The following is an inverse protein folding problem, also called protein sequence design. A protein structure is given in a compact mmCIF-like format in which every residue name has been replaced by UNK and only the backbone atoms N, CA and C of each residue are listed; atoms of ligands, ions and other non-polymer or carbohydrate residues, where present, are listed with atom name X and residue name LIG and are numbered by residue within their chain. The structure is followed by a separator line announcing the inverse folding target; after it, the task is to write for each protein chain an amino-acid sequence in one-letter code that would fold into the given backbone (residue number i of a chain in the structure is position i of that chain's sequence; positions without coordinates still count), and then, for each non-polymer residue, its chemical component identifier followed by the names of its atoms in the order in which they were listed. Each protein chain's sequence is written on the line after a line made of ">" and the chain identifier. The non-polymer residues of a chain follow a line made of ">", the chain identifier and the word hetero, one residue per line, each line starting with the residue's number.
data_IF_794001689795
#
_entry.id   IF_794001689795
#
_cell.length_a   1.000
_cell.length_b   1.000
_cell.length_c   1.000
_cell.angle_alpha   90.00
_cell.angle_beta   90.00
_cell.angle_gamma   90.00
#
_symmetry.space_group_name_H-M   'P 1'
#
loop_
_entity.id
_entity.type
_entity.pdbx_description
1 polymer ?
#
# COMPACT_ATOMS: atom_id res chain seq x y z
N UNK A 1 8.42 8.53 33.73
CA UNK A 1 8.28 9.31 32.68
C UNK A 1 8.47 10.58 32.25
N UNK A 2 9.59 10.91 31.40
CA UNK A 2 10.27 12.17 31.17
C UNK A 2 9.21 12.88 30.37
N UNK A 3 9.34 14.57 30.32
CA UNK A 3 8.76 15.23 29.65
C UNK A 3 8.95 15.09 28.28
N UNK A 4 9.99 14.89 27.90
CA UNK A 4 9.62 14.36 26.22
C UNK A 4 9.05 13.02 25.75
N UNK A 5 9.76 12.40 26.68
CA UNK A 5 9.12 10.96 26.47
C UNK A 5 7.42 11.32 26.22
N UNK A 6 6.39 11.99 27.58
CA UNK A 6 5.38 12.58 27.49
C UNK A 6 4.75 13.09 25.99
N UNK A 7 5.53 14.17 25.81
CA UNK A 7 5.19 14.82 24.25
C UNK A 7 5.35 14.10 23.21
N UNK A 8 6.15 12.83 23.34
CA UNK A 8 6.38 11.94 22.04
C UNK A 8 4.93 11.38 22.08
N UNK A 9 4.60 10.50 23.15
CA UNK A 9 3.58 9.91 23.39
C UNK A 9 2.52 10.75 23.04
N UNK A 10 1.87 11.77 23.24
CA UNK A 10 0.83 12.68 23.46
C UNK A 10 1.03 12.97 21.77
N UNK A 11 2.12 13.18 21.32
CA UNK A 11 1.69 13.06 19.80
C UNK A 11 1.43 12.26 18.91
N UNK A 12 1.91 10.80 19.31
CA UNK A 12 1.25 9.93 18.57
C UNK A 12 -0.14 9.56 18.84
N UNK A 13 -0.58 9.83 20.34
CA UNK A 13 -2.11 9.77 20.50
C UNK A 13 -3.04 10.40 19.72
N UNK A 14 -2.85 11.64 19.57
CA UNK A 14 -3.34 12.87 18.80
C UNK A 14 -3.27 12.42 17.45
N UNK A 15 -2.71 12.03 17.27
CA UNK A 15 -2.17 11.56 15.45
C UNK A 15 -3.12 10.60 15.70
N UNK A 16 -3.26 9.22 16.71
CA UNK A 16 -3.91 8.19 15.97
C UNK A 16 -5.32 8.76 16.23
N UNK A 17 -5.76 9.75 16.96
CA UNK A 17 -7.29 9.99 17.67
C UNK A 17 -8.06 10.73 16.39
N UNK A 18 -6.85 11.55 15.60
CA UNK A 18 -7.33 12.20 14.43
C UNK A 18 -7.68 11.62 13.60
N UNK A 19 -6.83 10.10 13.24
CA UNK A 19 -6.97 9.06 12.24
C UNK A 19 -8.32 7.88 12.45
N UNK A 20 -8.37 8.77 13.23
CA UNK A 20 -10.37 7.32 13.70
C UNK A 20 -11.13 8.03 13.00
N UNK A 21 -11.89 6.84 12.80
CA UNK A 21 -13.45 7.39 11.72
C UNK A 21 -14.58 7.73 13.20
N UNK A 22 -15.08 8.85 12.61
CA UNK A 22 -15.98 9.41 13.58
C UNK A 22 -17.18 7.90 14.34
N UNK A 23 -17.20 7.26 13.93
CA UNK A 23 -17.96 6.32 14.99
C UNK A 23 -17.56 5.33 15.81
N UNK A 24 -15.77 5.37 15.16
CA UNK A 24 -14.94 4.73 16.02
C UNK A 24 -14.85 5.88 17.52
N UNK A 25 -14.13 6.93 16.81
CA UNK A 25 -13.73 8.07 17.84
C UNK A 25 -15.14 8.44 18.64
N UNK A 26 -16.21 8.48 19.14
CA UNK A 26 -16.87 8.57 19.48
C UNK A 26 -17.26 7.73 20.77
N UNK A 27 -16.65 7.03 21.21
CA UNK A 27 -16.32 5.85 22.62
C UNK A 27 -15.36 6.35 22.67
N UNK A 28 -14.20 7.58 22.77
CA UNK A 28 -13.05 7.36 23.61
C UNK A 28 -13.37 9.28 24.16
N UNK A 29 -13.72 8.87 25.56
CA UNK A 29 -13.88 10.23 26.30
C UNK A 29 -12.30 10.43 26.96
N UNK A 30 -11.63 11.01 25.97
CA UNK A 30 -10.32 11.67 26.18
C UNK A 30 -10.46 12.42 27.00
N UNK A 31 -9.57 12.78 28.21
CA UNK A 31 -8.81 14.19 28.43
C UNK A 31 -8.55 15.12 27.72
N UNK A 32 -8.41 16.15 27.93
CA UNK A 32 -7.46 17.37 26.69
C UNK A 32 -5.67 16.74 26.49
N UNK A 33 -6.05 16.66 25.22
CA UNK A 33 -4.88 16.15 24.50
C UNK A 33 -3.93 17.05 24.25
N UNK A 34 -4.60 18.44 24.03
CA UNK A 34 -3.94 19.54 24.17
C UNK A 34 -3.69 20.41 25.03
N UNK A 35 -2.61 19.97 26.16
CA UNK A 35 -2.08 20.63 26.88
C UNK A 35 -0.86 21.47 26.75
N UNK A 36 -0.67 22.14 25.63
CA UNK A 36 0.20 22.93 24.77
C UNK A 36 1.45 22.48 25.65
N UNK A 37 2.48 23.66 26.05
CA UNK A 37 3.61 23.32 27.01
C UNK A 37 3.85 22.91 28.60
N UNK A 38 2.03 22.96 29.26
CA UNK A 38 1.89 22.85 30.94
C UNK A 38 2.43 21.71 31.52
N UNK A 39 2.71 20.79 31.07
CA UNK A 39 3.30 19.31 30.90
C UNK A 39 5.54 19.30 31.83
N UNK A 40 5.70 20.80 31.12
CA UNK A 40 7.29 20.89 31.62
C UNK A 40 6.94 21.07 32.94
N UNK A 41 6.30 21.92 33.32
CA UNK A 41 5.95 22.57 34.24
C UNK A 41 5.17 22.00 35.63
N UNK A 42 4.64 20.38 34.90
CA UNK A 42 3.78 19.62 36.30
C UNK A 42 5.01 18.74 37.11
N UNK A 43 4.54 18.75 38.21
CA UNK A 43 5.60 17.66 39.17
C UNK A 43 5.21 15.96 38.47
N UNK A 44 6.22 15.43 39.18
CA UNK A 44 6.61 14.24 38.24
C UNK A 44 4.74 13.40 38.69
N UNK A 45 4.52 13.14 40.12
CA UNK A 45 3.10 12.98 40.66
C UNK A 45 1.65 13.38 39.54
N UNK A 46 1.66 14.80 39.17
CA UNK A 46 0.70 15.29 38.29
C UNK A 46 0.62 14.76 36.78
N UNK A 47 1.82 14.36 36.57
CA UNK A 47 1.78 13.54 35.11
C UNK A 47 1.62 12.21 35.43
N UNK A 48 1.77 11.53 36.34
CA UNK A 48 1.63 10.00 36.44
C UNK A 48 -0.18 10.35 36.57
N UNK A 49 -0.34 11.16 37.34
CA UNK A 49 -1.73 10.91 37.49
C UNK A 49 -2.59 11.27 36.44
N UNK A 50 -2.42 11.78 35.47
CA UNK A 50 -2.86 12.37 34.46
C UNK A 50 -2.03 11.30 33.03
N UNK A 51 -1.28 10.62 33.31
CA UNK A 51 -1.11 9.32 32.34
C UNK A 51 -2.24 8.36 32.54
N UNK A 52 -2.43 8.06 34.00
CA UNK A 52 -3.63 6.88 34.73
C UNK A 52 -4.83 7.38 33.82
N UNK A 53 -5.16 8.58 34.10
CA UNK A 53 -6.69 9.25 33.62
C UNK A 53 -6.64 8.65 32.12
N UNK A 54 -5.76 9.28 31.22
CA UNK A 54 -5.68 9.07 30.18
C UNK A 54 -5.72 7.72 29.49
N UNK A 55 -4.93 6.69 29.72
CA UNK A 55 -4.73 5.25 29.43
C UNK A 55 -6.27 4.90 30.15
N UNK A 56 -6.40 4.77 31.06
CA UNK A 56 -8.15 4.57 31.93
C UNK A 56 -8.99 4.80 30.62
N UNK A 57 -9.12 6.09 30.40
CA UNK A 57 -10.04 6.27 29.41
C UNK A 57 -10.16 5.41 27.81
N UNK A 58 -8.53 5.61 27.27
CA UNK A 58 -8.81 4.27 26.65
C UNK A 58 -8.84 3.38 26.21
N UNK A 59 -8.81 2.74 27.46
CA UNK A 59 -9.29 1.37 28.20
C UNK A 59 -11.16 1.40 28.04
N UNK A 60 -11.13 2.03 28.82
CA UNK A 60 -13.34 2.27 28.62
C UNK A 60 -13.65 2.39 27.36
N UNK A 61 -12.84 3.32 25.98
CA UNK A 61 -12.77 3.36 24.94
C UNK A 61 -12.97 2.46 23.79
N UNK A 62 -12.20 1.23 24.54
CA UNK A 62 -11.87 0.31 23.61
C UNK A 62 -12.91 -0.97 24.21
N UNK A 63 -12.98 -1.19 25.39
CA UNK A 63 -13.99 -1.49 25.84
C UNK A 63 -15.49 -1.28 24.97
N UNK A 64 -16.03 -0.40 25.11
CA UNK A 64 -17.15 0.68 24.78
C UNK A 64 -17.04 0.03 23.17
N UNK A 65 -15.97 0.44 22.39
CA UNK A 65 -16.40 -0.72 20.79
C UNK A 65 -16.04 -1.64 20.30
N UNK A 66 -15.56 -2.55 21.07
CA UNK A 66 -15.63 -3.81 21.50
C UNK A 66 -16.99 -4.05 21.55
N UNK A 67 -17.64 -3.63 22.50
CA UNK A 67 -19.30 -3.85 23.01
C UNK A 67 -20.03 -3.30 21.60
N UNK A 68 -19.67 -2.26 21.08
CA UNK A 68 -20.85 -1.49 19.66
C UNK A 68 -20.98 -2.83 18.49
N UNK A 69 -21.96 -2.68 18.80
CA UNK A 69 -22.75 -3.52 17.43
C UNK A 69 -22.79 -3.28 16.31
N UNK A 70 -22.63 -2.03 15.97
CA UNK A 70 -22.88 -1.66 14.88
C UNK A 70 -21.26 -1.91 14.22
N UNK A 71 -20.30 -1.46 15.15
CA UNK A 71 -18.71 -1.96 14.62
C UNK A 71 -18.13 -3.12 14.01
N UNK A 72 -18.90 -4.16 14.29
CA UNK A 72 -19.08 -5.43 14.25
C UNK A 72 -18.85 -6.04 13.11
N UNK A 73 -18.09 -6.87 12.60
CA UNK A 73 -18.41 -7.31 11.39
C UNK A 73 -19.64 -7.47 10.46
N UNK A 74 -19.89 -6.68 9.74
CA UNK A 74 -21.61 -6.67 9.11
C UNK A 74 -22.19 -5.58 10.06
N UNK A 75 -21.68 -4.90 11.08
CA UNK A 75 -22.99 -3.90 11.59
C UNK A 75 -22.99 -2.63 10.65
N UNK A 76 -23.86 -1.43 10.92
CA UNK A 76 -24.18 -0.59 10.18
C UNK A 76 -22.79 0.70 10.29
N UNK A 77 -22.10 0.58 11.14
CA UNK A 77 -21.30 1.65 10.83
C UNK A 77 -20.24 2.12 9.34
N UNK A 78 -20.44 3.32 9.30
CA UNK A 78 -19.20 3.60 8.09
C UNK A 78 -17.56 4.06 8.81
N UNK A 79 -16.95 3.25 8.13
CA UNK A 79 -15.58 3.84 8.93
C UNK A 79 -14.63 4.61 7.68
N UNK A 80 -15.87 5.03 6.17
CA UNK A 80 -14.93 5.58 4.87
C UNK A 80 -14.80 7.38 5.15
N UNK A 81 -14.95 7.71 6.58
CA UNK A 81 -15.14 9.18 6.99
C UNK A 81 -13.73 9.74 7.60
N UNK A 82 -13.13 8.55 7.73
CA UNK A 82 -11.06 9.03 8.44
C UNK A 82 -10.63 9.25 7.38
N UNK A 83 -9.62 10.41 7.36
CA UNK A 83 -8.40 10.79 6.33
C UNK A 83 -7.59 9.57 6.02
N UNK A 84 -7.24 9.66 4.38
CA UNK A 84 -6.55 8.91 3.86
C UNK A 84 -4.91 8.92 4.92
N UNK A 85 -4.53 7.56 4.84
CA UNK A 85 -3.10 7.35 5.71
C UNK A 85 -2.26 7.26 4.92
N UNK A 86 -0.82 7.40 5.35
CA UNK A 86 0.73 7.56 5.01
C UNK A 86 0.53 5.98 4.84
N UNK A 87 -0.08 4.46 5.40
CA UNK A 87 0.44 3.36 4.41
C UNK A 87 -0.48 3.17 3.52
N UNK A 88 -1.72 3.99 3.15
CA UNK A 88 -2.44 3.88 1.96
C UNK A 88 -1.62 4.37 0.55
N UNK A 89 -1.33 5.77 1.32
CA UNK A 89 -0.18 6.68 0.21
C UNK A 89 1.05 5.32 -0.23
N UNK A 90 1.63 4.84 0.77
CA UNK A 90 2.69 3.66 0.73
C UNK A 90 2.29 2.76 -0.56
N UNK A 91 1.30 2.19 -0.08
CA UNK A 91 0.46 0.80 -0.97
C UNK A 91 0.29 1.03 -2.52
N UNK A 92 -0.48 2.21 -2.70
CA UNK A 92 -0.55 3.10 -3.93
C UNK A 92 0.74 3.23 -4.58
N UNK A 93 1.66 4.18 -4.14
CA UNK A 93 2.65 4.72 -4.81
C UNK A 93 3.71 3.11 -4.76
N UNK A 94 4.02 1.87 -4.30
CA UNK A 94 4.31 0.91 -4.54
C UNK A 94 3.16 0.33 -5.81
N UNK A 95 2.54 0.11 -5.51
CA UNK A 95 1.41 -0.37 -6.54
C UNK A 95 1.51 0.31 -7.92
N UNK A 96 1.87 1.82 -7.90
CA UNK A 96 2.13 2.41 -9.41
C UNK A 96 3.51 2.42 -10.06
N UNK A 97 4.35 2.05 -8.76
CA UNK A 97 5.80 1.71 -9.35
C UNK A 97 5.81 0.44 -10.32
N UNK A 98 5.19 -0.43 -9.21
CA UNK A 98 5.44 -1.77 -10.06
C UNK A 98 4.95 -1.95 -11.38
N UNK A 99 3.46 -1.55 -11.20
CA UNK A 99 2.35 -1.57 -12.61
C UNK A 99 3.52 -0.87 -13.86
N UNK A 100 3.77 0.39 -13.29
CA UNK A 100 5.09 1.31 -14.37
C UNK A 100 6.68 0.93 -14.16
N UNK A 101 7.08 -0.33 -13.81
CA UNK A 101 8.58 -0.46 -13.65
C UNK A 101 9.42 -0.01 -14.55
N UNK A 102 8.90 0.68 -15.53
CA UNK A 102 9.90 1.39 -16.38
C UNK A 102 9.75 2.60 -16.28
N UNK A 103 8.57 3.63 -15.61
CA UNK A 103 8.50 5.03 -14.95
C UNK A 103 9.57 5.45 -14.15
N UNK A 104 10.70 6.39 -15.31
CA UNK A 104 11.56 7.16 -14.20
C UNK A 104 11.41 7.87 -12.78
N UNK A 105 9.70 8.02 -13.00
CA UNK A 105 8.92 9.36 -11.77
C UNK A 105 8.73 8.62 -10.82
N UNK A 106 10.01 8.37 -9.71
CA UNK A 106 9.83 8.12 -8.69
C UNK A 106 9.28 8.86 -7.49
N UNK A 107 8.39 10.36 -7.52
CA UNK A 107 8.05 11.50 -6.89
C UNK A 107 7.05 10.78 -5.97
N UNK A 108 6.09 10.53 -5.95
CA UNK A 108 4.98 10.25 -5.30
C UNK A 108 5.84 8.33 -4.30
N UNK A 109 6.41 7.90 -4.68
CA UNK A 109 7.07 7.16 -3.91
C UNK A 109 8.08 7.79 -2.71
N UNK A 110 8.80 8.43 -3.42
CA UNK A 110 9.95 9.07 -2.64
C UNK A 110 8.91 10.39 -1.33
N UNK A 111 7.76 11.06 -1.80
CA UNK A 111 7.06 11.69 -0.87
C UNK A 111 6.32 11.15 0.23
N UNK A 112 5.73 9.24 -0.20
CA UNK A 112 5.51 8.44 0.67
C UNK A 112 6.40 8.29 1.24
N UNK A 113 7.83 7.61 0.96
CA UNK A 113 8.55 7.59 2.00
C UNK A 113 9.66 8.78 3.07
N UNK A 114 8.50 10.05 2.76
CA UNK A 114 8.85 10.94 3.81
C UNK A 114 8.75 11.02 4.93
N UNK A 115 8.08 9.81 5.28
CA UNK A 115 7.93 9.75 6.62
C UNK A 115 8.68 9.32 7.47
N UNK A 116 8.61 9.50 9.22
CA UNK A 116 9.98 9.10 9.73
C UNK A 116 10.49 7.42 9.90
N UNK A 117 11.67 7.53 9.23
CA UNK A 117 12.05 6.02 9.56
C UNK A 117 12.22 5.09 8.32
N UNK A 118 11.22 5.57 6.77
CA UNK A 118 10.92 5.10 5.52
C UNK A 118 12.61 5.56 4.83
N UNK A 119 13.01 6.65 4.81
CA UNK A 119 14.00 7.31 4.08
C UNK A 119 14.98 5.97 3.69
N UNK A 120 15.58 5.64 4.58
CA UNK A 120 16.72 4.34 4.33
C UNK A 120 15.86 3.96 3.65
N UNK A 121 14.83 2.96 3.46
CA UNK A 121 14.57 2.40 2.50
C UNK A 121 14.27 2.29 1.15
N UNK A 122 13.49 3.85 1.29
CA UNK A 122 13.91 4.49 -0.63
C UNK A 122 15.40 4.79 -0.78
N UNK A 123 16.19 5.04 0.14
CA UNK A 123 17.67 5.38 -0.50
C UNK A 123 18.04 3.81 -0.46
N UNK A 124 17.94 3.14 -0.52
CA UNK A 124 18.16 1.31 -1.00
C UNK A 124 17.30 1.22 -2.02
N UNK A 125 16.32 1.47 -2.51
CA UNK A 125 15.63 1.24 -3.47
C UNK A 125 16.53 2.15 -5.29
N UNK A 126 16.73 3.63 -4.54
CA UNK A 126 17.61 4.36 -5.55
C UNK A 126 18.60 4.06 -5.78
N UNK A 127 19.54 3.63 -4.68
CA UNK A 127 20.81 2.71 -4.92
C UNK A 127 20.90 1.74 -6.07
N UNK A 128 19.57 0.75 -6.08
CA UNK A 128 19.40 -0.45 -6.71
C UNK A 128 19.14 0.20 -8.25
N UNK A 129 18.39 1.01 -8.16
CA UNK A 129 17.85 1.59 -9.70
C UNK A 129 19.47 2.88 -10.62
N UNK A 130 20.04 2.98 -9.60
CA UNK A 130 21.49 3.50 -10.26
C UNK A 130 22.31 2.54 -10.60
N UNK A 131 22.47 1.10 -10.39
CA UNK A 131 23.58 0.62 -10.32
C UNK A 131 23.15 -0.39 -11.82
N UNK A 132 24.48 -0.19 -12.63
CA UNK A 132 24.36 -0.72 -14.11
C UNK A 132 24.79 -2.49 -13.77
N UNK A 133 25.58 -3.06 -13.04
CA UNK A 133 25.59 -4.63 -12.99
C UNK A 133 25.25 -5.14 -11.84
N UNK A 134 25.25 -6.02 -10.94
CA UNK A 134 25.13 -7.04 -10.06
C UNK A 134 26.49 -7.08 -9.45
N UNK A 135 27.18 -6.98 -8.31
CA UNK A 135 28.26 -6.98 -7.91
C UNK A 135 28.33 -8.95 -7.99
N UNK A 136 29.90 -9.33 -7.99
CA UNK A 136 30.19 -10.63 -8.32
C UNK A 136 29.85 -11.55 -7.03
N UNK A 137 29.17 -12.74 -8.12
CA UNK A 137 28.36 -13.65 -6.70
C UNK A 137 26.93 -12.89 -5.68
N UNK A 138 26.63 -11.49 -6.30
CA UNK A 138 24.91 -11.18 -6.13
C UNK A 138 23.97 -11.47 -7.01
N UNK A 139 23.07 -10.90 -6.06
CA UNK A 139 21.33 -11.68 -6.61
C UNK A 139 21.25 -10.06 -8.12
N UNK A 140 20.73 -10.85 -9.00
CA UNK A 140 20.81 -9.77 -10.35
C UNK A 140 19.48 -8.86 -9.52
N UNK A 141 20.18 -7.36 -10.10
CA UNK A 141 19.45 -6.71 -10.00
C UNK A 141 17.91 -6.21 -9.59
N UNK A 142 17.71 -6.86 -10.38
CA UNK A 142 15.97 -6.60 -10.35
C UNK A 142 15.60 -7.57 -9.22
N UNK A 143 15.97 -8.76 -8.44
CA UNK A 143 15.46 -9.59 -7.95
C UNK A 143 16.16 -8.14 -6.31
N UNK A 144 17.07 -7.69 -6.27
CA UNK A 144 17.88 -7.01 -5.18
C UNK A 144 16.25 -5.45 -5.17
N UNK A 145 15.90 -4.37 -6.49
CA UNK A 145 15.05 -4.30 -6.47
C UNK A 145 13.58 -4.24 -6.15
N UNK A 146 13.32 -5.43 -6.46
CA UNK A 146 11.85 -6.30 -6.04
C UNK A 146 12.27 -6.46 -4.26
N UNK A 147 13.21 -6.50 -3.64
CA UNK A 147 13.11 -6.88 -2.22
C UNK A 147 13.56 -5.48 -1.74
N UNK A 148 13.82 -4.42 -2.52
CA UNK A 148 13.77 -3.23 -2.15
C UNK A 148 12.23 -2.69 -1.90
N UNK A 149 12.09 -2.63 -2.80
CA UNK A 149 10.29 -2.68 -3.06
C UNK A 149 9.41 -2.63 -2.06
N UNK A 150 9.55 -4.83 -1.68
CA UNK A 150 8.76 -5.20 -0.77
C UNK A 150 9.37 -4.97 0.60
N UNK A 151 10.40 -4.32 1.22
CA UNK A 151 10.49 -4.00 1.92
C UNK A 151 9.85 -2.25 2.49
N UNK A 152 9.84 -1.75 1.34
CA UNK A 152 8.73 -0.50 1.61
C UNK A 152 7.08 -0.54 2.01
N UNK A 153 6.45 -1.46 0.89
CA UNK A 153 5.79 -2.14 0.72
C UNK A 153 4.83 -2.81 2.33
N UNK A 154 5.76 -3.46 3.20
CA UNK A 154 5.50 -4.52 4.19
C UNK A 154 5.84 -3.42 5.27
N UNK A 155 5.77 -2.22 5.24
CA UNK A 155 5.87 -1.02 6.22
C UNK A 155 5.15 -0.02 6.11
N UNK A 156 3.83 -0.49 4.94
CA UNK A 156 3.06 0.22 4.79
C UNK A 156 1.93 0.33 6.69
N UNK A 157 1.54 -0.63 6.71
CA UNK A 157 1.49 -1.86 7.89
C UNK A 157 1.61 -0.54 9.39
N UNK A 158 2.85 -0.26 9.36
CA UNK A 158 2.94 0.59 10.84
C UNK A 158 2.82 2.14 10.44
N UNK A 159 2.17 2.44 9.14
CA UNK A 159 2.12 3.82 8.67
C UNK A 159 0.73 4.38 8.48
N UNK A 160 -0.48 3.37 8.89
CA UNK A 160 -1.81 3.56 9.30
C UNK A 160 -1.96 4.74 10.30
N UNK A 161 -1.54 5.17 11.16
CA UNK A 161 -1.69 6.07 12.14
C UNK A 161 -1.29 7.18 12.20
N UNK A 162 -0.54 7.60 10.69
CA UNK A 162 -0.17 8.29 10.16
C UNK A 162 -0.96 9.02 8.70
N UNK A 163 -1.32 10.30 9.00
CA UNK A 163 -2.06 11.22 7.96
C UNK A 163 -1.09 11.07 6.50
N UNK A 164 -1.78 10.66 5.39
CA UNK A 164 -1.41 10.87 4.26
C UNK A 164 -0.24 12.18 4.29
N UNK A 165 0.16 12.89 2.89
CA UNK A 165 0.64 13.97 2.40
C UNK A 165 -0.61 14.27 1.64
N UNK A 166 -0.74 15.90 1.54
CA UNK A 166 -1.64 16.72 1.42
C UNK A 166 -1.64 16.31 0.00
N UNK A 167 -0.82 16.15 -0.98
CA UNK A 167 -0.45 16.04 -2.34
C UNK A 167 -1.54 14.47 -2.46
N UNK A 168 -1.41 13.73 -1.79
CA UNK A 168 -1.93 12.37 -1.82
C UNK A 168 -3.68 12.38 -1.44
N UNK A 169 -3.97 13.17 -0.66
CA UNK A 169 -5.26 13.65 -0.19
C UNK A 169 -5.99 14.34 -1.02
N UNK A 170 -5.07 15.74 -1.66
CA UNK A 170 -5.79 16.35 -2.82
C UNK A 170 -6.61 15.14 -3.83
N UNK A 171 -5.47 13.94 -4.16
CA UNK A 171 -5.63 13.42 -5.44
C UNK A 171 -6.65 12.62 -4.85
N UNK A 172 -6.89 12.11 -4.10
CA UNK A 172 -8.01 11.26 -3.37
C UNK A 172 -9.34 11.68 -3.77
N UNK A 173 -9.53 13.10 -3.20
CA UNK A 173 -10.57 14.42 -3.25
C UNK A 173 -10.72 14.38 -4.79
N UNK A 174 -9.60 14.79 -5.25
CA UNK A 174 -9.92 14.70 -7.29
C UNK A 174 -10.70 13.75 -7.59
N UNK A 175 -10.21 12.05 -7.22
CA UNK A 175 -10.84 10.76 -7.66
C UNK A 175 -12.12 11.15 -7.29
N UNK A 176 -12.17 11.08 -5.76
CA UNK A 176 -13.95 10.79 -5.70
C UNK A 176 -14.80 12.09 -6.53
N UNK A 177 -14.16 13.12 -6.75
CA UNK A 177 -14.77 13.76 -7.19
C UNK A 177 -15.11 13.87 -8.72
N UNK A 178 -14.70 13.36 -9.32
CA UNK A 178 -14.54 12.49 -10.84
C UNK A 178 -15.60 11.30 -10.76
N UNK A 179 -15.10 10.33 -10.14
CA UNK A 179 -16.14 9.37 -9.93
C UNK A 179 -17.41 9.50 -9.75
N UNK A 180 -17.77 10.54 -8.50
CA UNK A 180 -19.20 11.51 -8.57
C UNK A 180 -19.86 11.79 -9.93
N UNK A 181 -19.73 11.78 -11.33
CA UNK A 181 -19.49 12.26 -12.26
C UNK A 181 -20.26 10.89 -13.12
N UNK A 182 -19.42 10.39 -13.33
CA UNK A 182 -19.60 9.26 -13.99
C UNK A 182 -20.26 7.76 -13.35
N UNK A 183 -21.26 7.49 -13.83
CA UNK A 183 -22.05 6.41 -13.15
C UNK A 183 -21.44 5.23 -13.74
N UNK A 184 -20.26 4.54 -13.82
CA UNK A 184 -19.68 3.07 -14.44
C UNK A 184 -19.61 2.64 -13.08
N UNK A 185 -19.73 1.27 -13.48
CA UNK A 185 -19.07 -0.02 -12.55
C UNK A 185 -17.64 -0.43 -12.01
N UNK A 186 -17.63 -0.29 -11.05
CA UNK A 186 -16.45 -0.28 -10.47
C UNK A 186 -15.15 -0.78 -11.28
N UNK A 187 -13.57 -0.64 -11.48
CA UNK A 187 -12.92 -1.13 -12.13
C UNK A 187 -11.94 -1.90 -11.33
N UNK A 188 -12.33 -2.24 -9.69
CA UNK A 188 -11.43 -3.09 -9.22
C UNK A 188 -11.35 -4.50 -9.25
N UNK A 189 -12.66 -4.80 -9.94
CA UNK A 189 -12.29 -6.43 -10.04
C UNK A 189 -11.60 -6.51 -11.76
N UNK A 190 -11.03 -5.60 -12.40
CA UNK A 190 -10.78 -5.87 -13.74
C UNK A 190 -9.03 -5.91 -13.38
N UNK A 191 -8.08 -5.48 -12.75
CA UNK A 191 -7.03 -5.12 -12.69
C UNK A 191 -6.43 -6.61 -12.26
N UNK A 192 -7.03 -7.30 -11.13
CA UNK A 192 -7.13 -8.80 -10.90
C UNK A 192 -6.70 -9.94 -12.41
N UNK A 193 -7.14 -9.67 -13.38
CA UNK A 193 -7.50 -10.20 -14.49
C UNK A 193 -6.16 -9.96 -15.92
N UNK A 194 -5.41 -8.76 -15.38
CA UNK A 194 -3.79 -8.92 -16.37
C UNK A 194 -3.02 -9.86 -16.58
N UNK A 195 -3.34 -10.51 -14.93
CA UNK A 195 -1.06 -10.96 -14.53
C UNK A 195 -2.10 -12.04 -13.93
N UNK A 196 -1.24 -13.02 -14.12
CA UNK A 196 -1.16 -14.17 -13.68
C UNK A 196 -0.25 -14.33 -12.23
N UNK A 197 -0.28 -15.31 -11.56
CA UNK A 197 0.27 -16.02 -10.24
C UNK A 197 2.26 -16.13 -11.07
N UNK A 198 2.47 -16.64 -11.98
CA UNK A 198 3.41 -16.83 -12.57
C UNK A 198 4.01 -15.38 -13.64
N UNK A 199 3.62 -14.66 -13.69
CA UNK A 199 3.88 -13.18 -14.28
C UNK A 199 3.40 -13.00 -15.70
N UNK A 200 2.21 -14.12 -16.00
CA UNK A 200 2.08 -13.78 -17.61
C UNK A 200 1.48 -12.65 -17.84
N UNK A 201 0.94 -12.56 -18.46
CA UNK A 201 0.14 -11.03 -18.96
C UNK A 201 -1.30 -11.19 -20.29
N UNK A 202 -1.98 -10.17 -19.90
CA UNK A 202 -3.34 -10.22 -21.41
C UNK A 202 -2.51 -9.90 -22.24
N UNK A 203 -2.60 -10.85 -23.46
CA UNK A 203 -2.04 -10.24 -25.13
C UNK A 203 -0.63 -10.93 -24.86
N UNK A 204 0.29 -11.84 -24.02
CA UNK A 204 1.23 -12.07 -24.58
C UNK A 204 1.10 -13.39 -25.23
N UNK A 205 2.17 -13.60 -25.92
CA UNK A 205 2.46 -14.62 -26.81
C UNK A 205 2.97 -15.87 -25.87
N UNK A 206 2.21 -16.90 -25.99
CA UNK A 206 2.54 -18.03 -25.49
C UNK A 206 2.64 -19.50 -25.99
N UNK A 207 3.64 -20.40 -25.97
CA UNK A 207 3.96 -21.54 -26.32
C UNK A 207 3.01 -23.01 -25.39
N UNK A 208 2.04 -24.08 -25.97
CA UNK A 208 1.83 -25.30 -25.08
C UNK A 208 2.16 -26.37 -26.35
N UNK A 209 2.82 -27.16 -25.57
CA UNK A 209 3.35 -28.63 -26.14
C UNK A 209 2.87 -29.28 -27.24
N UNK A 210 1.20 -29.22 -26.91
CA UNK A 210 0.07 -29.66 -27.53
C UNK A 210 -0.47 -28.80 -28.98
N UNK A 211 -0.75 -27.30 -28.53
CA UNK A 211 -1.35 -26.96 -28.90
C UNK A 211 -0.64 -25.65 -29.89
N UNK A 212 0.86 -25.23 -29.85
CA UNK A 212 1.40 -24.34 -30.68
C UNK A 212 1.72 -23.08 -29.86
N UNK A 213 1.75 -22.40 -30.48
CA UNK A 213 1.85 -21.27 -30.36
C UNK A 213 0.36 -20.06 -29.91
N UNK A 214 -0.01 -19.22 -29.16
CA UNK A 214 -1.38 -18.62 -28.73
C UNK A 214 -1.09 -17.70 -28.19
N UNK A 215 -2.23 -16.63 -28.07
CA UNK A 215 -2.07 -15.23 -27.39
C UNK A 215 -2.81 -15.35 -26.84
N UNK A 216 -2.45 -15.12 -25.08
CA UNK A 216 -3.49 -15.10 -24.06
C UNK A 216 -4.72 -13.61 -24.34
N UNK A 217 -5.98 -14.53 -23.67
CA UNK A 217 -7.13 -13.44 -24.38
C UNK A 217 -8.04 -13.10 -22.79
N UNK A 218 -7.71 -13.85 -21.82
CA UNK A 218 -8.30 -13.85 -20.39
C UNK A 218 -7.46 -15.08 -19.39
N UNK A 219 -6.94 -14.32 -18.63
CA UNK A 219 -6.35 -14.78 -17.17
C UNK A 219 -7.43 -14.69 -15.97
N UNK A 220 -7.54 -16.01 -15.03
CA UNK A 220 -7.90 -16.34 -13.82
C UNK A 220 -7.47 -16.69 -12.94
N UNK A 221 -6.66 -16.48 -12.08
CA UNK A 221 -5.81 -16.64 -11.36
C UNK A 221 -4.47 -17.37 -11.97
N UNK A 222 -4.81 -18.87 -12.06
CA UNK A 222 -3.30 -19.71 -12.51
C UNK A 222 -4.14 -20.65 -14.06
N UNK A 223 -5.76 -20.13 -14.62
CA UNK A 223 -6.19 -20.74 -15.54
C UNK A 223 -6.34 -19.31 -16.68
N UNK A 224 -5.78 -20.12 -17.46
CA UNK A 224 -5.28 -18.82 -18.52
C UNK A 224 -6.25 -19.48 -19.94
N UNK A 225 -6.56 -18.79 -20.62
CA UNK A 225 -7.68 -18.99 -21.73
C UNK A 225 -6.68 -18.47 -22.57
N UNK A 226 -5.83 -19.05 -23.66
CA UNK A 226 -5.65 -18.59 -25.11
C UNK A 226 -5.74 -18.87 -26.66
N UNK A 227 -5.76 -17.85 -27.38
CA UNK A 227 -6.30 -17.85 -28.40
C UNK A 227 -5.28 -18.46 -29.41
N UNK A 228 -5.24 -19.98 -30.01
CA UNK A 228 -4.16 -21.19 -30.28
C UNK A 228 -4.19 -20.37 -31.95
N UNK A 229 -3.14 -20.36 -32.94
CA UNK A 229 -2.94 -20.26 -34.22
C UNK A 229 -3.84 -21.85 -34.80
N UNK A 230 -5.01 -21.20 -35.57
CA UNK A 230 -5.63 -22.73 -36.13
C UNK A 230 -6.49 -23.78 -35.52
N UNK A 231 -6.44 -23.65 -33.73
CA UNK A 231 -7.37 -24.29 -32.55
C UNK A 231 -8.25 -23.34 -31.78
N UNK A 232 -8.08 -22.49 -32.54
CA UNK A 232 -8.92 -21.31 -31.58
C UNK A 232 -8.69 -21.39 -29.92
N UNK A 233 -9.75 -20.67 -29.16
CA UNK A 233 -9.77 -20.18 -27.50
C UNK A 233 -9.64 -21.54 -26.82
N UNK A 234 -8.52 -21.68 -26.01
CA UNK A 234 -8.31 -23.29 -25.26
C UNK A 234 -7.81 -22.32 -23.76
N UNK A 235 -8.63 -23.16 -22.75
CA UNK A 235 -8.17 -22.89 -21.18
C UNK A 235 -7.86 -23.83 -20.65
N UNK A 236 -6.47 -23.57 -20.16
CA UNK A 236 -5.13 -24.17 -20.17
C UNK A 236 -4.44 -23.43 -18.16
N UNK A 237 -4.05 -24.49 -17.70
CA UNK A 237 -3.72 -24.17 -16.49
C UNK A 237 -1.76 -23.56 -17.19
N UNK A 238 -1.49 -22.48 -16.20
CA UNK A 238 -0.16 -21.50 -16.28
C UNK A 238 1.10 -22.34 -16.55
N UNK A 239 1.34 -23.38 -16.19
CA UNK A 239 1.61 -24.66 -15.39
C UNK A 239 1.83 -25.06 -17.28
N UNK A 240 1.55 -25.17 -17.99
CA UNK A 240 1.69 -25.94 -19.24
C UNK A 240 2.56 -24.79 -20.56
N UNK A 241 1.92 -23.74 -19.89
CA UNK A 241 2.35 -22.55 -20.84
C UNK A 241 3.99 -21.79 -20.70
N UNK A 242 4.85 -22.03 -22.18
CA UNK A 242 5.62 -20.58 -22.03
C UNK A 242 5.96 -19.99 -22.53
N UNK A 243 5.96 -18.91 -21.69
CA UNK A 243 6.24 -17.30 -22.30
C UNK A 243 7.35 -17.48 -23.25
N UNK A 244 6.83 -17.01 -24.96
CA UNK A 244 7.69 -16.92 -26.21
C UNK A 244 8.35 -15.55 -25.91
N UNK A 245 9.69 -15.41 -24.97
CA UNK A 245 10.40 -14.35 -25.00
C UNK A 245 10.71 -13.63 -27.23
N UNK A 246 10.41 -12.84 -27.14
CA UNK A 246 10.56 -12.00 -28.41
C UNK A 246 12.08 -12.09 -28.86
N UNK A 247 12.80 -12.62 -29.64
CA UNK A 247 13.74 -12.35 -30.38
C UNK A 247 14.64 -11.32 -30.37
N UNK A 248 15.47 -10.89 -29.60
CA UNK A 248 16.19 -9.31 -29.65
C UNK A 248 16.78 -9.42 -31.49
N UNK A 249 16.62 -8.32 -32.03
CA UNK A 249 17.01 -7.81 -33.09
C UNK A 249 18.18 -7.73 -32.98
N UNK A 250 18.99 -9.03 -33.87
CA UNK A 250 20.21 -8.61 -34.15
C UNK A 250 20.57 -7.14 -35.21
N UNK A 251 21.22 -6.57 -34.72
CA UNK A 251 22.01 -5.51 -36.01
C UNK A 251 22.61 -6.00 -37.08
N UNK A 252 21.90 -5.92 -38.48
CA UNK A 252 22.22 -6.34 -39.06
C UNK A 252 23.39 -5.29 -39.41
N UNK A 253 24.45 -6.19 -39.74
CA UNK A 253 26.22 -6.00 -40.58
C UNK A 253 25.58 -5.13 -41.92
N UNK A 254 25.85 -4.13 -42.01
CA UNK A 254 26.76 -3.27 -43.58
C UNK A 254 27.71 -2.33 -42.73
#
# INVERSE_FOLDING_TARGET
>A
MNADQATQRLTTIISIDDMLPKAVRAHFRLPSLYIGNAHYSWSQARLDEWWSELSSAIVVGLDAVEADKDLQKGGAATLDDRPPTRGEELNDACRAYSQHANSTTLDDLRLACSAPGLGQYFERLTYWLGRKRPAPGRRPIASELWIALSNIEARADYYHHHRASYRYDDKRRAEAASSADEHHPSPIIEALHTVSRGGLVLGQRVRHGKFGQGTITHIEGDRIEAEFDGLGAKRILETFLTAETLPEAHPSQQ
#
